data_IF_471455371270
#
_entry.id   IF_471455371270
#
_cell.length_a   1.000
_cell.length_b   1.000
_cell.length_c   1.000
_cell.angle_alpha   90.00
_cell.angle_beta   90.00
_cell.angle_gamma   90.00
#
_symmetry.space_group_name_H-M   'P 1'
#
loop_
_entity.id
_entity.type
_entity.pdbx_description
1 polymer ?
#
# COMPACT_ATOMS: atom_id res chain seq x y z
N UNK A 1 5.71 -11.60 20.87
CA UNK A 1 6.28 -9.98 21.76
C UNK A 1 6.16 -8.83 20.36
N UNK A 2 5.15 -7.53 21.23
CA UNK A 2 4.89 -6.56 20.58
C UNK A 2 6.35 -5.55 19.57
N UNK A 3 6.13 -5.39 18.50
CA UNK A 3 7.06 -4.50 17.71
C UNK A 3 6.63 -3.24 16.68
N UNK A 4 7.24 -2.77 16.52
CA UNK A 4 6.87 -1.70 15.36
C UNK A 4 7.15 -2.17 13.84
N UNK A 5 6.06 -2.28 13.12
CA UNK A 5 5.58 -2.57 11.84
C UNK A 5 5.83 -1.48 11.00
N UNK A 6 6.41 -1.40 10.07
CA UNK A 6 6.31 -0.50 8.64
C UNK A 6 4.87 -1.24 8.03
N UNK A 7 4.06 -0.20 6.91
CA UNK A 7 3.34 -0.46 6.23
C UNK A 7 3.57 0.65 5.26
N UNK A 8 2.83 -0.17 4.06
CA UNK A 8 2.94 0.66 2.73
C UNK A 8 1.17 0.06 2.22
N UNK A 9 0.59 1.03 1.79
CA UNK A 9 -0.77 0.47 0.79
C UNK A 9 -0.01 0.51 -0.94
N UNK A 10 -0.59 -0.57 -1.63
CA UNK A 10 -0.18 -1.12 -2.97
C UNK A 10 -1.24 -0.43 -3.64
N UNK A 11 -1.33 0.19 -4.65
CA UNK A 11 -2.06 1.15 -5.01
C UNK A 11 -1.69 0.87 -6.67
N UNK A 12 -3.09 1.17 -7.60
CA UNK A 12 -3.39 0.96 -8.61
C UNK A 12 -3.51 2.25 -9.02
N UNK A 13 -2.57 2.63 -10.13
CA UNK A 13 -2.73 3.73 -10.54
C UNK A 13 -2.92 3.62 -12.28
N UNK A 14 -3.27 3.83 -13.29
CA UNK A 14 -3.12 3.52 -14.42
C UNK A 14 -2.61 4.47 -15.22
N UNK A 15 -3.24 6.14 -14.87
CA UNK A 15 -3.37 6.90 -15.27
C UNK A 15 -3.08 8.02 -13.81
N UNK A 16 -1.52 8.38 -14.44
CA UNK A 16 -0.84 9.76 -13.39
C UNK A 16 -2.03 10.93 -13.62
N UNK A 17 -2.10 11.28 -14.74
CA UNK A 17 -2.26 12.83 -15.19
C UNK A 17 -4.31 12.69 -14.52
N UNK A 18 -4.86 11.48 -14.55
CA UNK A 18 -6.34 12.06 -13.59
C UNK A 18 -6.27 11.92 -11.91
N UNK A 19 -4.99 11.03 -11.71
CA UNK A 19 -4.94 11.10 -10.25
C UNK A 19 -5.97 9.90 -9.74
N UNK A 20 -6.29 9.24 -10.24
CA UNK A 20 -7.07 7.60 -9.76
C UNK A 20 -6.48 6.98 -9.58
N UNK A 21 -6.51 6.28 -8.80
CA UNK A 21 -5.95 5.26 -8.16
C UNK A 21 -7.07 4.15 -6.93
N UNK A 22 -6.44 2.80 -6.85
CA UNK A 22 -7.55 1.80 -6.11
C UNK A 22 -6.52 1.56 -5.19
N UNK A 23 -6.53 1.27 -3.95
CA UNK A 23 -5.96 0.39 -3.13
C UNK A 23 -6.12 -0.93 -3.45
N UNK A 24 -5.33 -1.76 -3.97
CA UNK A 24 -5.40 -3.06 -4.41
C UNK A 24 -4.34 -4.21 -3.51
N UNK A 25 -3.55 -3.54 -2.00
CA UNK A 25 -3.04 -4.30 -1.10
C UNK A 25 -2.41 -4.03 -0.43
N UNK A 26 -1.74 -4.27 0.74
CA UNK A 26 -1.14 -4.22 1.93
C UNK A 26 0.39 -4.87 1.65
N UNK A 27 1.07 -4.01 1.89
CA UNK A 27 2.79 -4.48 2.52
C UNK A 27 3.43 -4.14 3.64
N UNK A 28 3.98 -5.10 4.33
CA UNK A 28 4.18 -4.95 6.07
C UNK A 28 5.74 -5.27 6.02
N UNK A 29 6.45 -4.73 6.75
CA UNK A 29 7.87 -4.95 7.14
C UNK A 29 8.27 -4.86 8.35
N UNK A 30 8.28 -6.21 9.10
CA UNK A 30 9.10 -6.08 10.30
C UNK A 30 10.70 -6.41 10.73
N UNK A 31 11.32 -5.01 10.68
CA UNK A 31 12.69 -4.85 11.11
C UNK A 31 13.16 -5.23 12.37
N UNK A 32 12.53 -5.98 13.37
CA UNK A 32 13.49 -7.10 14.42
C UNK A 32 13.24 -8.40 13.88
N UNK A 33 12.48 -8.73 13.19
CA UNK A 33 12.52 -10.48 12.23
C UNK A 33 12.63 -9.80 11.24
N UNK A 34 13.21 -10.38 10.34
CA UNK A 34 13.67 -9.31 8.54
C UNK A 34 12.80 -10.22 7.97
N UNK A 35 11.44 -9.56 7.87
CA UNK A 35 9.89 -10.75 7.44
C UNK A 35 9.32 -9.64 6.23
N UNK A 36 8.33 -10.01 5.70
CA UNK A 36 8.00 -9.26 5.02
C UNK A 36 6.32 -9.84 4.73
N UNK A 37 5.43 -9.49 5.33
CA UNK A 37 4.19 -10.09 4.98
C UNK A 37 3.38 -9.30 3.63
N UNK A 38 2.64 -9.38 3.33
CA UNK A 38 1.62 -8.74 2.41
C UNK A 38 0.28 -9.60 2.00
N UNK A 39 -0.54 -8.63 1.62
CA UNK A 39 -2.07 -8.96 1.22
C UNK A 39 -2.52 -8.28 -0.06
N UNK A 40 -2.81 -9.17 -0.77
CA UNK A 40 -3.09 -8.25 -2.24
C UNK A 40 -4.56 -9.23 -2.92
N UNK A 41 -5.50 -7.66 -3.60
CA UNK A 41 -6.28 -8.23 -3.89
C UNK A 41 -6.67 -10.08 -4.98
N UNK A 42 -7.70 -10.71 -4.80
CA UNK A 42 -7.33 -11.94 -5.54
C UNK A 42 -7.78 -11.39 -7.53
N UNK A 43 -7.09 -12.36 -8.21
CA UNK A 43 -7.11 -11.81 -9.66
C UNK A 43 -8.86 -11.78 -9.78
N UNK A 44 -9.98 -12.71 -9.12
CA UNK A 44 -10.93 -12.20 -10.11
C UNK A 44 -12.17 -11.15 -9.38
N UNK A 45 -11.52 -10.59 -7.98
CA UNK A 45 -11.74 -9.25 -7.78
C UNK A 45 -11.81 -7.74 -8.38
N UNK A 46 -11.37 -8.36 -9.94
CA UNK A 46 -11.04 -6.86 -10.73
C UNK A 46 -12.11 -5.86 -11.49
N UNK A 47 -13.45 -6.69 -11.21
CA UNK A 47 -14.67 -5.76 -11.44
C UNK A 47 -14.91 -4.57 -10.85
N UNK A 48 -14.45 -4.47 -9.50
CA UNK A 48 -14.65 -3.14 -8.86
C UNK A 48 -13.24 -2.23 -8.81
N UNK A 49 -12.08 -2.50 -9.89
CA UNK A 49 -11.44 -2.14 -10.26
C UNK A 49 -11.88 -1.52 -11.67
N UNK A 50 -12.01 -2.55 -12.96
CA UNK A 50 -11.82 -2.02 -13.88
C UNK A 50 -13.41 -1.11 -14.14
N UNK A 51 -14.53 -1.21 -13.55
CA UNK A 51 -15.64 -0.36 -13.72
C UNK A 51 -15.26 1.17 -13.20
N UNK A 52 -14.11 1.39 -12.85
CA UNK A 52 -13.38 2.64 -11.98
C UNK A 52 -13.10 3.30 -13.25
N UNK A 53 -11.88 2.39 -13.80
CA UNK A 53 -11.18 3.38 -14.84
C UNK A 53 -12.00 2.81 -16.05
N UNK A 54 -12.55 3.22 -16.82
CA UNK A 54 -13.30 3.36 -18.03
C UNK A 54 -12.04 3.84 -19.27
N UNK A 55 -11.65 3.10 -20.26
CA UNK A 55 -11.68 2.08 -20.42
C UNK A 55 -10.67 0.97 -20.44
N UNK A 56 -10.27 0.90 -19.04
CA UNK A 56 -9.09 -0.05 -18.44
C UNK A 56 -9.57 -1.62 -18.88
N UNK A 57 -8.65 -2.37 -19.60
CA UNK A 57 -8.79 -3.56 -19.66
C UNK A 57 -8.12 -4.49 -18.79
N UNK A 58 -9.12 -5.31 -18.48
CA UNK A 58 -8.99 -6.27 -17.37
C UNK A 58 -7.58 -7.42 -17.46
N UNK A 59 -6.79 -6.86 -18.31
CA UNK A 59 -5.51 -7.83 -18.19
C UNK A 59 -4.42 -6.84 -18.13
N UNK A 60 -4.67 -5.32 -18.14
CA UNK A 60 -3.52 -4.98 -17.83
C UNK A 60 -3.77 -4.81 -15.85
N UNK A 61 -4.91 -4.43 -15.57
CA UNK A 61 -4.98 -4.88 -14.28
C UNK A 61 -4.50 -6.26 -13.66
N UNK A 62 -4.76 -7.27 -14.14
CA UNK A 62 -4.61 -8.79 -13.80
C UNK A 62 -2.73 -8.91 -14.21
N UNK A 63 -2.49 -8.30 -15.13
CA UNK A 63 -0.85 -8.23 -15.60
C UNK A 63 0.03 -7.60 -14.42
N UNK A 64 -0.34 -5.86 -13.80
CA UNK A 64 0.20 -5.46 -12.84
C UNK A 64 0.00 -6.31 -11.61
N UNK A 65 -1.09 -6.48 -11.38
CA UNK A 65 -1.28 -7.70 -9.82
C UNK A 65 -0.35 -8.60 -9.98
N UNK A 66 -0.13 -9.64 -11.13
CA UNK A 66 0.63 -10.79 -11.03
C UNK A 66 2.29 -10.33 -11.12
N UNK A 67 2.83 -9.13 -12.03
CA UNK A 67 4.01 -8.66 -10.97
C UNK A 67 4.19 -8.03 -10.11
N UNK A 68 3.26 -7.25 -9.53
CA UNK A 68 3.23 -7.03 -8.22
C UNK A 68 3.62 -8.15 -7.30
N UNK A 69 2.88 -9.12 -7.07
CA UNK A 69 2.51 -10.58 -6.64
C UNK A 69 4.24 -11.27 -6.62
N UNK A 70 4.58 -11.27 -7.92
CA UNK A 70 6.06 -11.91 -7.80
C UNK A 70 7.08 -11.26 -7.38
N UNK A 71 7.02 -9.87 -7.33
CA UNK A 71 8.59 -8.77 -6.48
C UNK A 71 8.26 -9.17 -4.87
N UNK A 72 6.92 -8.99 -4.19
CA UNK A 72 6.53 -9.04 -3.02
C UNK A 72 7.07 -10.60 -2.44
N UNK A 73 6.74 -11.67 -3.28
CA UNK A 73 7.17 -13.01 -3.26
C UNK A 73 8.78 -13.34 -3.13
N UNK A 74 8.90 -12.72 -4.35
CA UNK A 74 10.82 -12.49 -4.34
C UNK A 74 11.51 -12.08 -3.06
N UNK A 75 11.42 -10.44 -2.84
CA UNK A 75 11.63 -9.65 -1.68
C UNK A 75 10.83 -10.48 -0.35
N UNK A 76 10.13 -10.98 -0.05
CA UNK A 76 9.53 -12.02 0.82
C UNK A 76 10.79 -13.16 1.30
N UNK A 77 11.10 -13.75 0.27
CA UNK A 77 12.52 -14.95 0.49
C UNK A 77 13.99 -14.31 0.24
N UNK A 78 13.48 -12.98 0.12
CA UNK A 78 15.45 -12.39 0.03
C UNK A 78 15.32 -11.71 1.49
N UNK A 79 14.18 -11.07 2.04
CA UNK A 79 14.51 -10.60 2.91
C UNK A 79 15.33 -10.54 4.47
N UNK A 80 14.96 -12.38 4.98
CA UNK A 80 15.90 -12.93 5.65
C UNK A 80 17.10 -12.86 5.69
N UNK A 81 17.77 -12.93 4.43
CA UNK A 81 19.15 -13.38 3.52
C UNK A 81 20.11 -12.21 3.40
N UNK A 82 19.28 -11.26 3.41
CA UNK A 82 20.01 -9.82 2.82
C UNK A 82 20.89 -9.41 4.11
N UNK A 83 22.00 -8.61 3.69
CA UNK A 83 22.84 -8.10 4.75
C UNK A 83 22.07 -6.57 5.49
N UNK A 84 21.71 -6.01 4.58
CA UNK A 84 20.66 -4.87 4.88
C UNK A 84 19.40 -4.90 4.52
N UNK A 85 18.10 -5.79 5.08
CA UNK A 85 16.71 -5.72 5.04
C UNK A 85 15.60 -4.24 4.91
N UNK A 86 16.58 -3.43 5.57
CA UNK A 86 15.66 -1.90 5.24
C UNK A 86 15.67 -1.33 4.22
N UNK A 87 17.18 -1.41 3.76
CA UNK A 87 17.38 -0.75 1.88
C UNK A 87 16.74 -1.52 1.03
N UNK A 88 16.35 -2.68 1.09
CA UNK A 88 15.63 -3.78 0.63
C UNK A 88 14.30 -3.30 0.39
N UNK A 89 13.75 -3.22 2.04
CA UNK A 89 12.79 -2.44 2.01
C UNK A 89 12.77 -1.28 1.25
N UNK A 90 13.31 -0.27 1.33
CA UNK A 90 13.50 0.93 1.05
C UNK A 90 13.20 1.06 -0.73
N UNK A 91 14.22 0.08 -1.08
CA UNK A 91 14.42 0.02 -2.55
C UNK A 91 13.04 -0.80 -3.30
N UNK A 92 12.09 -1.41 -2.11
CA UNK A 92 10.92 -1.96 -2.73
C UNK A 92 9.63 -1.02 -2.99
N UNK A 93 9.78 -0.01 -2.12
CA UNK A 93 8.54 1.19 -1.57
C UNK A 93 9.14 2.40 -1.95
N UNK A 94 10.39 2.45 -3.17
CA UNK A 94 10.69 3.45 -4.00
C UNK A 94 9.57 3.49 -4.98
N UNK A 95 9.10 4.96 -4.97
CA UNK A 95 8.12 5.44 -6.06
C UNK A 95 9.37 5.78 -7.46
N UNK A 96 8.52 4.99 -8.00
CA UNK A 96 8.75 4.80 -10.08
C UNK A 96 7.59 5.34 -10.49
N UNK A 97 7.68 5.51 -11.50
CA UNK A 97 6.48 6.07 -12.55
C UNK A 97 6.10 4.65 -13.24
N UNK A 98 5.51 3.87 -12.67
CA UNK A 98 4.51 2.58 -12.42
C UNK A 98 3.28 2.43 -12.02
N UNK A 99 2.63 1.54 -12.73
CA UNK A 99 1.14 1.60 -12.67
C UNK A 99 0.66 1.08 -11.15
N UNK A 100 1.41 0.27 -10.41
CA UNK A 100 1.58 0.02 -9.11
C UNK A 100 2.54 0.71 -8.03
N UNK A 101 1.90 1.73 -7.35
CA UNK A 101 2.91 2.31 -6.29
C UNK A 101 2.35 1.70 -5.09
N UNK A 102 3.40 2.41 -4.56
CA UNK A 102 3.74 1.76 -2.89
C UNK A 102 3.22 3.36 -2.00
N UNK A 103 2.29 3.45 -1.57
CA UNK A 103 1.99 4.64 -0.71
C UNK A 103 1.49 4.23 0.48
N UNK A 104 1.21 5.55 1.55
CA UNK A 104 0.69 5.89 2.69
C UNK A 104 2.18 4.94 3.84
N UNK A 105 3.02 5.61 3.82
CA UNK A 105 3.72 4.86 4.11
C UNK A 105 3.58 5.09 6.50
N UNK A 106 3.45 4.16 6.99
CA UNK A 106 2.81 4.07 8.86
C UNK A 106 3.60 3.47 9.37
N UNK A 107 3.78 3.26 10.69
CA UNK A 107 3.84 2.74 11.81
C UNK A 107 2.58 2.17 12.51
N UNK A 108 3.16 0.92 12.41
CA UNK A 108 1.91 0.02 13.66
C UNK A 108 2.84 -1.11 14.68
N UNK A 109 2.43 -0.84 15.99
CA UNK A 109 2.69 -1.80 16.78
C UNK A 109 2.01 -3.01 16.18
N UNK A 110 2.44 -4.47 16.21
CA UNK A 110 2.03 -5.76 15.84
C UNK A 110 3.03 -6.68 17.01
N UNK A 111 2.22 -7.95 16.28
CA UNK A 111 2.63 -9.07 16.74
C UNK A 111 2.87 -9.77 16.07
N UNK A 112 1.91 -10.10 14.82
CA UNK A 112 2.25 -10.74 13.81
C UNK A 112 1.84 -9.85 12.47
N UNK A 113 3.01 -10.28 11.73
CA UNK A 113 2.86 -9.11 10.31
C UNK A 113 1.95 -9.62 9.30
N UNK A 114 1.69 -10.95 9.36
CA UNK A 114 0.37 -11.17 8.51
C UNK A 114 -0.90 -11.10 9.23
N UNK A 115 -1.20 -10.98 10.34
CA UNK A 115 -2.73 -10.39 10.82
C UNK A 115 -2.51 -8.97 11.00
N UNK A 116 -1.82 -8.21 10.79
CA UNK A 116 -1.39 -6.88 11.09
C UNK A 116 -1.82 -6.43 8.93
N UNK A 117 -1.56 -7.50 7.80
CA UNK A 117 -1.56 -7.50 6.77
C UNK A 117 -3.06 -7.61 6.40
N UNK A 118 -3.59 -8.30 6.93
CA UNK A 118 -5.20 -8.60 6.91
C UNK A 118 -5.85 -7.52 7.17
N UNK A 119 -5.85 -6.92 8.38
CA UNK A 119 -6.56 -5.56 9.55
C UNK A 119 -6.42 -4.96 8.59
N UNK A 120 -5.13 -4.55 8.10
CA UNK A 120 -4.80 -3.26 7.14
C UNK A 120 -5.64 -3.38 5.81
N UNK A 121 -5.55 -4.66 5.27
CA UNK A 121 -6.55 -4.68 4.01
C UNK A 121 -7.84 -4.78 4.17
N UNK A 122 -8.72 -5.51 5.12
CA UNK A 122 -9.92 -5.20 5.30
C UNK A 122 -10.16 -3.67 5.67
N UNK A 123 -9.81 -2.84 6.13
CA UNK A 123 -9.77 -1.48 6.33
C UNK A 123 -9.57 -0.84 5.18
N UNK A 124 -8.39 -0.95 4.19
CA UNK A 124 -8.38 0.06 3.19
C UNK A 124 -8.15 -0.68 2.04
N UNK A 125 -8.40 -1.88 1.56
CA UNK A 125 -8.64 -2.47 0.43
C UNK A 125 -10.11 -2.37 0.39
N UNK A 126 -10.57 -3.72 1.32
CA UNK A 126 -12.17 -4.14 1.29
C UNK A 126 -13.52 -3.48 1.63
N UNK A 127 -12.69 -1.80 2.42
CA UNK A 127 -14.17 -1.13 2.64
C UNK A 127 -14.34 -0.33 2.02
N UNK A 128 -14.32 -0.35 0.56
CA UNK A 128 -14.47 0.79 -0.63
C UNK A 128 -15.71 1.22 -0.41
N UNK A 129 -16.02 2.18 1.17
CA UNK A 129 -16.68 3.25 0.71
C UNK A 129 -15.94 4.34 1.24
N UNK A 130 -16.15 5.60 0.54
CA UNK A 130 -15.16 6.91 0.90
C UNK A 130 -13.56 6.64 0.99
N UNK A 131 -12.98 5.70 1.20
CA UNK A 131 -11.30 6.04 1.23
C UNK A 131 -10.69 5.06 0.06
N UNK A 132 -11.32 3.65 -0.55
CA UNK A 132 -10.52 2.90 -0.74
C UNK A 132 -10.21 2.73 -2.39
N UNK A 133 -10.86 3.51 -3.11
CA UNK A 133 -11.26 4.32 -4.24
C UNK A 133 -11.22 5.88 -4.17
N UNK A 134 -10.64 6.54 -5.19
CA UNK A 134 -10.19 8.21 -4.93
C UNK A 134 -9.93 8.36 -6.26
N UNK A 135 -10.68 9.43 -7.18
CA UNK A 135 -10.48 10.99 -7.74
C UNK A 135 -9.80 11.75 -7.21
N UNK A 136 -8.26 12.01 -7.44
CA UNK A 136 -7.81 13.46 -6.32
C UNK A 136 -8.13 14.20 -7.85
N UNK A 137 -9.63 15.24 -7.65
CA UNK A 137 -9.83 15.91 -7.89
C UNK A 137 -8.13 17.17 -7.38
N UNK A 138 -7.46 18.15 -8.40
CA UNK A 138 -6.43 19.00 -7.65
C UNK A 138 -7.22 19.93 -6.88
N UNK A 139 -6.67 19.33 -5.33
CA UNK A 139 -6.78 20.02 -4.15
C UNK A 139 -6.78 18.90 -3.00
N UNK A 140 -5.76 18.52 -2.57
CA UNK A 140 -5.47 17.96 -1.11
C UNK A 140 -5.59 19.27 -0.24
N UNK A 141 -6.28 18.98 0.73
CA UNK A 141 -6.49 20.24 2.12
C UNK A 141 -5.10 19.89 2.74
N UNK A 142 -4.30 20.53 2.38
CA UNK A 142 -3.08 20.95 3.18
C UNK A 142 -3.88 20.94 5.24
N UNK A 143 -3.34 19.74 5.88
CA UNK A 143 -3.50 19.27 7.43
C UNK A 143 -3.50 21.18 8.13
N UNK A 144 -4.41 21.51 8.46
CA UNK A 144 -4.73 22.49 9.13
C UNK A 144 -3.60 21.84 10.47
N UNK A 145 -2.50 22.45 10.35
CA UNK A 145 -1.62 22.19 11.99
C UNK A 145 -2.48 23.06 12.63
N UNK A 146 -2.84 22.65 13.73
CA UNK A 146 -3.36 23.32 15.41
C UNK A 146 -2.27 24.03 16.03
N UNK A 147 -2.20 25.33 15.65
CA UNK A 147 -1.43 26.69 16.22
C UNK A 147 -2.14 25.86 17.90
N UNK A 148 -1.51 25.03 18.89
CA UNK A 148 -1.71 25.56 20.30
C UNK A 148 -1.29 26.99 20.61
N UNK A 149 -2.20 27.90 21.06
CA UNK A 149 -2.17 28.74 21.44
C UNK A 149 -2.27 29.08 22.75
N UNK A 150 -0.84 29.16 23.80
CA UNK A 150 -0.96 29.51 25.28
C UNK A 150 -2.10 30.37 25.32
N UNK A 151 -2.55 30.26 26.41
CA UNK A 151 -2.69 31.40 27.48
C UNK A 151 -3.22 31.47 28.69
N UNK A 152 -1.97 31.81 29.23
CA UNK A 152 -1.75 31.82 31.20
C UNK A 152 -2.50 32.87 31.55
N UNK A 153 -3.19 32.94 32.29
CA UNK A 153 -3.82 34.13 33.08
C UNK A 153 -2.59 34.53 33.83
#
# INVERSE_FOLDING_TARGET
MKQAFHYNLIRFQPDVETGEFANIGVVIYAPNTPALAFRLLAPWQHQRITHFFSPLDTNVFQGALSVAQTELQRVQKLLPSVANPAALHEELIRPREDIIRYAHTGVILGEDPQAVADTLFNRYVQRATGTGISRLTAGWPRRRTRHLTRTHP
#
